data_IF_878253536184
#
_entry.id   IF_878253536184
#
_cell.length_a   1.000
_cell.length_b   1.000
_cell.length_c   1.000
_cell.angle_alpha   90.00
_cell.angle_beta   90.00
_cell.angle_gamma   90.00
#
_symmetry.space_group_name_H-M   'P 1'
#
loop_
_entity.id
_entity.type
_entity.pdbx_description
1 polymer ?
#
# COMPACT_ATOMS: atom_id res chain seq x y z
N UNK A 1 -10.74 2.02 21.28
CA UNK A 1 -11.32 1.88 20.06
C UNK A 1 -10.14 1.86 19.08
N UNK A 2 -9.77 0.47 18.19
CA UNK A 2 -9.09 0.40 17.60
C UNK A 2 -10.18 0.82 15.86
N UNK A 3 -10.67 1.65 15.53
CA UNK A 3 -10.80 2.23 14.13
C UNK A 3 -10.29 1.46 13.16
N UNK A 4 -10.51 0.33 13.18
CA UNK A 4 -9.90 -0.87 12.25
C UNK A 4 -10.72 -0.08 10.89
N UNK A 5 -9.44 0.78 10.17
CA UNK A 5 -9.97 0.83 8.73
C UNK A 5 -11.03 0.47 8.04
N UNK A 6 -11.87 0.36 7.94
CA UNK A 6 -12.93 -1.11 7.12
C UNK A 6 -12.38 -0.71 5.65
N UNK A 7 -12.65 -1.60 5.09
CA UNK A 7 -12.25 -2.25 3.34
C UNK A 7 -13.97 -1.78 3.15
N UNK A 8 -13.32 -0.79 1.47
CA UNK A 8 -14.16 -0.26 1.32
C UNK A 8 -14.30 -1.05 -0.33
N UNK A 9 -15.28 -1.60 -0.26
CA UNK A 9 -15.89 -2.92 -1.35
C UNK A 9 -16.84 -2.01 -2.53
N UNK A 10 -15.86 -2.15 -4.22
CA UNK A 10 -16.73 -1.71 -5.09
C UNK A 10 -16.39 -2.26 -6.28
N UNK A 11 -17.36 -2.71 -6.96
CA UNK A 11 -17.52 -3.53 -8.59
C UNK A 11 -16.85 -2.54 -9.44
N UNK A 12 -15.90 -3.16 -10.31
CA UNK A 12 -15.24 -3.09 -10.90
C UNK A 12 -15.65 -3.54 -12.31
N UNK A 13 -16.50 -4.22 -12.68
CA UNK A 13 -17.27 -4.84 -13.86
C UNK A 13 -18.47 -5.68 -13.13
N UNK A 14 -19.01 -6.21 -14.52
CA UNK A 14 -19.95 -7.37 -14.22
C UNK A 14 -19.67 -9.01 -13.06
N UNK A 15 -18.21 -9.32 -13.23
CA UNK A 15 -16.92 -10.00 -13.49
C UNK A 15 -16.21 -9.81 -11.36
N UNK A 16 -16.06 -8.80 -11.53
CA UNK A 16 -15.22 -8.48 -10.76
C UNK A 16 -15.36 -7.06 -9.29
N UNK A 17 -14.94 -7.20 -8.38
CA UNK A 17 -14.86 -6.30 -7.09
C UNK A 17 -13.69 -6.14 -6.55
N UNK A 18 -13.47 -5.19 -6.15
CA UNK A 18 -11.93 -4.94 -5.30
C UNK A 18 -12.22 -4.49 -4.04
N UNK A 19 -12.30 -4.70 -3.18
CA UNK A 19 -12.13 -4.10 -1.86
C UNK A 19 -10.66 -3.34 -1.24
N UNK A 20 -10.50 -2.21 -1.14
CA UNK A 20 -10.04 -1.38 -1.01
C UNK A 20 -9.43 -0.97 0.63
N UNK A 21 -8.04 -0.80 1.19
CA UNK A 21 -8.24 -0.87 2.62
C UNK A 21 -6.68 -0.01 2.47
N UNK A 22 -6.63 0.99 3.94
CA UNK A 22 -5.51 1.57 4.07
C UNK A 22 -4.55 0.57 4.81
N UNK A 23 -2.77 0.09 4.28
CA UNK A 23 -2.17 -0.61 4.35
C UNK A 23 -1.59 -0.57 5.78
N UNK A 24 -1.63 -1.42 6.61
CA UNK A 24 -1.46 -1.54 8.04
C UNK A 24 0.18 -1.58 7.55
N UNK A 25 1.06 -0.94 8.96
CA UNK A 25 2.30 -0.87 9.35
C UNK A 25 3.30 -2.12 8.76
N UNK A 26 2.16 -3.05 9.53
CA UNK A 26 3.08 -4.21 8.89
C UNK A 26 2.98 -4.69 7.77
N UNK A 27 2.05 -4.69 6.77
CA UNK A 27 1.78 -4.91 5.42
C UNK A 27 3.25 -3.83 4.56
N UNK A 28 3.41 -2.58 4.99
CA UNK A 28 4.71 -1.83 4.66
C UNK A 28 5.90 -2.81 5.03
N UNK A 29 6.28 -2.89 5.93
CA UNK A 29 7.09 -3.16 6.85
C UNK A 29 7.76 -4.95 6.56
N UNK A 30 6.81 -5.97 6.84
CA UNK A 30 7.41 -6.99 6.80
C UNK A 30 7.01 -7.49 5.32
N UNK A 31 5.79 -7.36 5.18
CA UNK A 31 5.24 -7.07 3.37
C UNK A 31 6.26 -6.87 2.46
N UNK A 32 6.49 -5.72 2.50
CA UNK A 32 6.73 -4.94 1.13
C UNK A 32 8.00 -5.13 1.41
N UNK A 33 8.50 -3.74 2.60
CA UNK A 33 9.55 -4.20 3.00
C UNK A 33 11.04 -5.32 2.98
N UNK A 34 10.17 -6.49 2.91
CA UNK A 34 11.10 -7.55 3.16
C UNK A 34 11.43 -8.38 1.43
N UNK A 35 10.72 -7.55 0.32
CA UNK A 35 10.76 -7.89 -0.85
C UNK A 35 11.98 -7.23 -1.47
N UNK A 36 12.78 -8.26 -2.33
CA UNK A 36 13.62 -8.27 -2.92
C UNK A 36 13.69 -7.03 -4.03
N UNK A 37 15.05 -6.56 -4.41
CA UNK A 37 15.28 -5.08 -5.26
C UNK A 37 14.68 -5.77 -6.86
N UNK A 38 15.36 -6.74 -6.89
CA UNK A 38 14.50 -7.30 -8.30
C UNK A 38 13.57 -7.03 -8.90
N UNK A 39 12.49 -8.06 -7.98
CA UNK A 39 10.97 -7.91 -7.38
C UNK A 39 10.28 -6.92 -7.63
N UNK A 40 10.77 -6.13 -6.51
CA UNK A 40 10.37 -4.65 -6.30
C UNK A 40 10.37 -3.66 -8.03
N UNK A 41 11.34 -4.26 -8.72
CA UNK A 41 11.38 -3.02 -10.03
C UNK A 41 10.38 -4.18 -11.07
N UNK A 42 10.60 -5.10 -11.09
CA UNK A 42 9.22 -5.79 -11.49
C UNK A 42 8.31 -5.82 -11.42
N UNK A 43 7.84 -5.07 -10.49
CA UNK A 43 6.36 -5.39 -9.65
C UNK A 43 6.19 -3.95 -9.62
N UNK A 44 7.13 -2.78 -9.83
CA UNK A 44 6.42 -1.47 -8.45
C UNK A 44 5.22 -1.27 -8.81
N UNK A 45 4.66 -0.72 -9.89
CA UNK A 45 3.87 -0.40 -10.52
C UNK A 45 2.26 -1.23 -9.97
N UNK A 46 2.36 -2.62 -9.72
CA UNK A 46 1.89 -3.57 -8.95
C UNK A 46 1.91 -3.59 -7.74
N UNK A 47 2.61 -3.48 -6.99
CA UNK A 47 3.24 -3.01 -5.66
C UNK A 47 2.43 -2.36 -5.30
N UNK A 48 2.74 -1.06 -6.00
CA UNK A 48 2.07 0.65 -5.61
C UNK A 48 0.50 0.20 -5.27
N UNK A 49 -0.25 -0.54 -5.67
CA UNK A 49 -1.70 -0.59 -6.41
C UNK A 49 -1.90 -1.79 -5.17
N UNK A 50 -1.21 -2.94 -4.86
CA UNK A 50 -1.66 -4.01 -3.95
C UNK A 50 -1.79 -3.80 -3.29
N UNK A 51 -0.44 -3.07 -2.52
CA UNK A 51 -0.68 -2.56 -1.23
C UNK A 51 -2.22 -1.93 -0.47
N UNK A 52 -2.84 -1.55 -1.39
CA UNK A 52 -4.41 -0.87 -1.10
C UNK A 52 -5.03 -2.01 -1.39
N UNK A 53 -4.95 -2.77 -2.12
CA UNK A 53 -6.06 -4.33 -2.37
C UNK A 53 -5.75 -4.99 -1.25
N UNK A 54 -7.13 -4.71 -0.23
CA UNK A 54 -6.99 -5.77 0.47
C UNK A 54 -7.29 -7.28 0.40
N UNK A 55 -8.61 -7.21 -0.94
CA UNK A 55 -8.57 -8.53 -1.62
C UNK A 55 -9.81 -8.09 -2.83
N UNK A 56 -9.55 -8.99 -3.87
CA UNK A 56 -10.41 -9.24 -4.98
C UNK A 56 -11.36 -10.07 -5.06
N UNK A 57 -12.50 -9.71 -5.70
CA UNK A 57 -13.34 -10.82 -5.83
C UNK A 57 -14.05 -11.08 -7.01
N UNK A 58 -14.16 -12.19 -7.22
CA UNK A 58 -15.54 -12.50 -8.49
C UNK A 58 -16.47 -12.52 -8.33
N UNK A 59 -17.34 -11.74 -9.33
CA UNK A 59 -18.68 -12.13 -8.84
C UNK A 59 -19.58 -13.17 -10.16
N UNK A 60 -20.11 -13.93 -9.57
CA UNK A 60 -20.92 -14.83 -10.06
C UNK A 60 -22.26 -14.55 -10.71
N UNK A 61 -22.94 -15.00 -12.00
CA UNK A 61 -24.33 -14.46 -12.53
C UNK A 61 -25.05 -14.05 -11.88
N UNK A 62 -25.32 -14.47 -10.15
CA UNK A 62 -26.71 -14.35 -9.24
C UNK A 62 -25.74 -13.05 -8.71
N UNK A 63 -24.52 -12.43 -8.77
CA UNK A 63 -24.32 -11.35 -7.81
C UNK A 63 -23.25 -11.62 -6.57
N UNK A 64 -23.08 -13.20 -6.53
CA UNK A 64 -22.43 -13.27 -5.36
C UNK A 64 -20.81 -13.40 -5.21
N UNK A 65 -20.59 -12.59 -4.59
CA UNK A 65 -18.71 -12.30 -4.13
C UNK A 65 -17.55 -13.03 -3.61
N UNK A 66 -17.19 -13.92 -4.84
CA UNK A 66 -16.14 -14.96 -4.00
C UNK A 66 -14.89 -14.02 -4.29
N UNK A 67 -13.85 -14.40 -2.93
CA UNK A 67 -12.21 -13.60 -2.79
C UNK A 67 -11.96 -14.53 -3.37
N UNK A 68 -10.60 -13.81 -4.33
CA UNK A 68 -9.73 -14.78 -5.30
C UNK A 68 -8.50 -14.75 -4.31
N UNK A 69 -8.36 -15.75 -4.03
CA UNK A 69 -7.21 -16.55 -3.60
C UNK A 69 -5.69 -16.50 -3.70
N UNK A 70 -5.13 -16.91 -3.00
CA UNK A 70 -3.30 -16.79 -3.68
C UNK A 70 -2.36 -17.44 -2.62
N UNK A 71 -1.46 -17.79 -2.95
CA UNK A 71 -0.86 -18.93 -2.24
C UNK A 71 -0.17 -18.61 -1.27
N UNK A 72 -0.67 -19.13 0.10
CA UNK A 72 0.06 -18.94 1.33
C UNK A 72 1.11 -19.66 1.60
N UNK A 73 2.67 -19.05 2.41
CA UNK A 73 3.17 -19.79 3.12
C UNK A 73 3.36 -19.49 4.38
N UNK A 74 3.13 -20.39 5.26
CA UNK A 74 2.82 -20.71 6.11
C UNK A 74 4.50 -19.83 6.99
N UNK A 75 4.65 -19.02 7.91
CA UNK A 75 5.66 -18.33 8.43
C UNK A 75 6.84 -17.31 7.63
N UNK A 76 6.35 -17.62 6.12
CA UNK A 76 7.24 -16.76 5.41
C UNK A 76 5.79 -15.41 4.39
N UNK A 77 5.84 -14.42 5.42
CA UNK A 77 5.10 -13.24 4.81
C UNK A 77 5.84 -12.55 3.78
N UNK A 78 6.94 -12.53 3.30
CA UNK A 78 7.32 -12.09 2.32
C UNK A 78 6.95 -12.91 0.98
N UNK A 79 6.79 -14.38 1.02
CA UNK A 79 6.75 -14.95 -0.23
C UNK A 79 5.46 -15.10 -0.11
N UNK A 80 4.54 -15.15 0.76
CA UNK A 80 3.00 -14.96 0.81
C UNK A 80 2.17 -13.56 -0.15
N UNK A 81 2.97 -12.68 0.30
CA UNK A 81 2.44 -11.22 -0.32
C UNK A 81 3.34 -11.48 -1.73
N UNK A 82 4.63 -12.10 -2.19
CA UNK A 82 5.34 -12.18 -3.51
C UNK A 82 3.80 -12.60 -4.36
N UNK A 83 3.46 -14.04 -3.90
CA UNK A 83 2.41 -14.49 -4.55
C UNK A 83 0.91 -13.85 -4.78
N UNK A 84 0.59 -12.80 -3.82
CA UNK A 84 -0.42 -12.39 -3.79
C UNK A 84 -0.08 -11.16 -5.00
N UNK A 85 0.84 -10.31 -5.13
CA UNK A 85 1.29 -9.31 -5.94
C UNK A 85 1.06 -9.99 -7.83
N UNK A 86 1.51 -11.58 -7.82
CA UNK A 86 1.61 -12.26 -8.68
C UNK A 86 0.42 -12.50 -9.53
N UNK A 87 -0.09 -13.05 -8.68
CA UNK A 87 -2.14 -12.87 -8.94
C UNK A 87 -2.76 -11.93 -9.40
N UNK A 88 -2.71 -11.22 -8.19
CA UNK A 88 -3.40 -9.86 -8.59
C UNK A 88 -2.75 -9.29 -10.01
N UNK A 89 -1.68 -9.08 -10.32
CA UNK A 89 -0.70 -8.36 -11.54
C UNK A 89 -1.67 -9.35 -12.76
N UNK A 90 -1.66 -10.52 -12.66
CA UNK A 90 -2.32 -11.42 -14.12
C UNK A 90 -3.91 -10.79 -14.30
N UNK A 91 -4.40 -10.21 -12.91
CA UNK A 91 -5.96 -9.67 -13.30
C UNK A 91 -5.88 -8.31 -13.26
N UNK A 92 -5.03 -7.33 -12.95
CA UNK A 92 -5.10 -6.03 -12.79
C UNK A 92 -4.60 -5.50 -14.07
N UNK A 93 -3.60 -6.57 -15.08
CA UNK A 93 -3.44 -6.40 -16.13
C UNK A 93 -4.22 -6.17 -17.63
N UNK A 94 -5.17 -6.94 -16.96
CA UNK A 94 -6.11 -7.22 -17.84
C UNK A 94 -7.65 -6.38 -17.94
N UNK A 95 -7.21 -5.84 -17.21
CA UNK A 95 -8.25 -4.18 -16.95
C UNK A 95 -8.36 -3.15 -18.05
N UNK A 96 -9.42 -2.99 -18.62
CA UNK A 96 -9.30 -1.88 -19.51
C UNK A 96 -9.11 -0.43 -18.68
N UNK A 97 -8.66 0.96 -19.26
CA UNK A 97 -8.76 1.89 -18.46
C UNK A 97 -9.58 2.47 -18.02
N UNK A 98 -10.45 2.54 -18.27
CA UNK A 98 -12.18 2.66 -17.93
C UNK A 98 -12.23 1.80 -15.84
N UNK A 99 -11.65 0.35 -16.21
CA UNK A 99 -12.12 -0.26 -14.75
C UNK A 99 -10.85 0.09 -14.12
N UNK A 100 -9.78 -0.14 -14.61
CA UNK A 100 -8.34 0.48 -13.89
C UNK A 100 -8.44 1.68 -13.27
N UNK A 101 -9.35 2.73 -14.08
CA UNK A 101 -9.47 3.94 -13.65
C UNK A 101 -10.40 3.94 -12.02
N UNK A 102 -11.49 3.43 -12.26
CA UNK A 102 -12.16 2.75 -10.61
C UNK A 102 -11.24 2.56 -9.62
N UNK A 103 -10.28 1.56 -9.69
CA UNK A 103 -9.29 1.33 -8.77
C UNK A 103 -8.42 2.43 -8.30
N UNK A 104 -8.31 3.07 -9.41
CA UNK A 104 -7.36 4.28 -8.82
C UNK A 104 -8.12 5.23 -8.23
N UNK A 105 -9.19 5.76 -8.31
CA UNK A 105 -9.85 6.70 -7.79
C UNK A 105 -10.01 6.00 -6.28
N UNK A 106 -10.51 5.19 -6.08
CA UNK A 106 -11.26 4.99 -5.09
C UNK A 106 -9.79 4.89 -4.03
N UNK A 107 -8.93 4.25 -4.27
CA UNK A 107 -7.68 4.49 -3.78
C UNK A 107 -7.30 6.08 -3.34
N UNK A 108 -7.00 6.63 -4.60
CA UNK A 108 -6.50 8.31 -4.58
C UNK A 108 -7.64 8.69 -3.40
N UNK A 109 -9.09 8.41 -3.88
CA UNK A 109 -9.55 9.13 -2.46
C UNK A 109 -9.92 8.67 -1.02
N UNK A 110 -9.28 7.43 -0.96
CA UNK A 110 -9.24 7.14 0.19
C UNK A 110 -7.85 7.68 1.07
N UNK A 111 -6.93 7.73 0.55
CA UNK A 111 -5.17 8.63 0.55
C UNK A 111 -5.53 10.49 1.03
N UNK A 112 -6.86 10.62 0.13
CA UNK A 112 -6.88 11.83 0.35
C UNK A 112 -7.92 12.09 1.48
N UNK A 113 -8.61 11.18 2.03
CA UNK A 113 -9.96 11.19 2.85
C UNK A 113 -9.02 10.97 4.06
N UNK A 114 -7.93 10.36 4.64
CA UNK A 114 -6.92 10.03 5.52
C UNK A 114 -5.81 11.06 5.46
N UNK A 115 -5.35 11.54 4.57
CA UNK A 115 -4.69 13.20 5.02
C UNK A 115 -5.87 14.43 5.41
N UNK A 116 -6.76 14.59 5.04
CA UNK A 116 -7.94 15.25 5.70
C UNK A 116 -8.43 15.13 7.17
N UNK A 117 -7.71 13.71 7.40
CA UNK A 117 -8.30 13.53 9.05
C UNK A 117 -7.02 13.08 9.71
N UNK A 118 -5.59 13.21 9.39
CA UNK A 118 -4.83 12.75 10.44
C UNK A 118 -3.91 13.39 9.93
N UNK A 119 -3.53 14.78 10.28
CA UNK A 119 -2.28 15.29 10.05
C UNK A 119 -1.18 15.20 11.40
N UNK A 120 -0.52 14.45 11.77
CA UNK A 120 0.59 14.60 12.81
C UNK A 120 1.96 15.36 12.83
N UNK A 121 2.02 16.49 13.64
CA UNK A 121 2.84 17.92 13.73
C UNK A 121 3.88 16.91 15.04
N UNK A 122 5.01 16.59 14.17
CA UNK A 122 6.25 16.80 15.65
C UNK A 122 7.01 17.89 16.01
N UNK A 123 6.58 18.26 16.90
CA UNK A 123 7.41 19.63 17.68
C UNK A 123 8.73 19.73 17.29
N UNK A 124 8.65 20.89 17.19
CA UNK A 124 10.41 21.59 17.04
C UNK A 124 11.33 20.61 18.25
N UNK A 125 12.22 20.09 18.40
CA UNK A 125 13.04 19.56 19.03
C UNK A 125 14.44 19.85 19.53
N UNK A 126 15.05 20.37 20.47
CA UNK A 126 16.32 20.79 20.19
C UNK A 126 17.43 19.18 21.27
N UNK A 127 18.29 19.19 20.67
CA UNK A 127 19.28 18.17 21.09
C UNK A 127 19.80 19.05 22.27
N UNK A 128 19.42 18.19 23.38
CA UNK A 128 20.31 18.27 24.83
C UNK A 128 22.30 18.34 24.13
N UNK A 129 22.62 17.38 23.94
CA UNK A 129 23.62 17.42 23.43
C UNK A 129 24.64 17.81 22.29
N UNK A 130 24.21 18.48 21.80
CA UNK A 130 24.74 19.02 20.63
C UNK A 130 23.95 20.52 20.37
N UNK A 131 22.89 20.90 20.69
CA UNK A 131 22.39 22.09 20.34
C UNK A 131 21.54 21.84 18.74
N UNK A 132 21.58 20.82 18.14
CA UNK A 132 20.84 20.98 17.11
C UNK A 132 19.39 21.37 17.17
N UNK A 133 18.70 22.08 16.36
CA UNK A 133 17.36 21.95 16.43
C UNK A 133 16.66 21.68 15.04
N UNK A 134 15.88 20.85 15.06
CA UNK A 134 15.02 20.15 14.31
C UNK A 134 13.53 20.90 13.82
N UNK A 135 13.24 21.62 12.59
CA UNK A 135 11.78 22.26 12.69
C UNK A 135 10.69 21.72 13.13
N UNK A 136 10.08 21.97 12.95
CA UNK A 136 8.64 21.45 13.19
C UNK A 136 8.22 20.36 11.86
N UNK A 137 7.79 19.22 11.83
CA UNK A 137 7.91 18.41 10.86
C UNK A 137 6.19 17.59 11.02
N UNK A 138 5.57 18.20 10.00
CA UNK A 138 3.82 18.03 9.53
C UNK A 138 4.53 15.95 8.54
N UNK A 139 3.86 15.32 9.65
CA UNK A 139 4.31 13.47 9.13
C UNK A 139 2.76 13.36 8.74
N UNK A 140 2.78 13.60 7.77
CA UNK A 140 1.09 12.55 6.82
C UNK A 140 1.10 11.41 7.00
N UNK A 141 0.22 10.40 6.95
CA UNK A 141 0.38 9.25 6.48
C UNK A 141 0.82 8.32 5.53
N UNK A 142 0.14 9.68 4.61
CA UNK A 142 1.22 10.12 2.95
C UNK A 142 2.38 9.77 2.80
N UNK A 143 3.03 10.28 3.74
CA UNK A 143 4.47 10.22 3.70
C UNK A 143 5.05 9.18 4.43
N UNK A 144 4.52 8.27 5.37
CA UNK A 144 4.66 7.12 6.05
C UNK A 144 4.58 5.84 4.65
N UNK A 145 3.63 6.10 4.03
CA UNK A 145 3.78 4.83 2.66
C UNK A 145 4.68 4.81 2.08
N UNK A 146 5.35 6.22 1.67
CA UNK A 146 6.20 6.72 1.31
C UNK A 146 7.80 6.63 1.63
N UNK A 147 7.93 6.19 2.97
CA UNK A 147 8.75 6.43 3.95
C UNK A 147 10.30 5.63 3.54
N UNK A 148 10.16 4.16 2.82
CA UNK A 148 11.06 3.21 2.59
C UNK A 148 11.21 4.22 1.35
N UNK A 149 11.23 4.39 0.09
CA UNK A 149 11.72 5.27 -1.04
C UNK A 149 12.58 6.28 -0.67
N UNK A 150 12.04 6.99 0.34
CA UNK A 150 13.00 8.39 1.08
C UNK A 150 13.65 7.58 1.65
N UNK A 151 13.86 6.57 2.92
CA UNK A 151 14.99 5.81 3.24
C UNK A 151 16.09 5.19 2.54
N UNK A 152 15.56 4.70 1.54
CA UNK A 152 16.42 4.31 0.61
C UNK A 152 17.56 5.28 -0.52
N UNK A 153 16.53 6.59 -0.86
CA UNK A 153 17.45 7.24 -1.35
C UNK A 153 18.43 7.94 -0.80
N UNK A 154 17.86 8.25 0.29
CA UNK A 154 19.07 8.81 1.92
C UNK A 154 20.14 8.22 2.08
N UNK A 155 19.86 6.49 2.38
CA UNK A 155 20.75 5.39 2.53
C UNK A 155 22.23 5.86 1.50
N UNK A 156 21.51 5.74 0.18
CA UNK A 156 22.16 5.67 -1.21
C UNK A 156 22.60 6.88 -1.17
N UNK A 157 22.61 8.26 -0.63
CA UNK A 157 22.91 9.62 -0.89
C UNK A 157 24.01 10.14 0.62
N UNK A 158 24.24 8.68 1.25
CA UNK A 158 25.46 8.58 2.47
C UNK A 158 25.97 7.84 1.90
N UNK A 159 25.52 7.14 1.29
CA UNK A 159 26.66 5.87 0.95
C UNK A 159 27.54 6.25 -0.39
N UNK A 160 27.61 7.14 -0.98
CA UNK A 160 28.37 7.98 -2.41
C UNK A 160 29.52 8.87 -1.56
N UNK A 161 30.18 8.90 -1.00
CA UNK A 161 31.13 9.48 0.30
C UNK A 161 32.43 8.31 0.14
#
# INVERSE_FOLDING_TARGET
>A
NSGAYESVVTVINNNLAVGVKIPSLYTIMYEIGALDDAFVNKYESIINITRFIDRLYMIDENGNMYPIGWKKYPGDHAKSFKSKIITYAKILKNLDPVEFGVVSTLIITMMNNMHANITYSIPKYTCPKCGHSSNEVEVSPRNLLFLRQQLVRIATSLGTK
#
